data_IF_746715661564
#
_entry.id   IF_746715661564
#
_cell.length_a   1.000
_cell.length_b   1.000
_cell.length_c   1.000
_cell.angle_alpha   90.00
_cell.angle_beta   90.00
_cell.angle_gamma   90.00
#
_symmetry.space_group_name_H-M   'P 1'
#
loop_
_entity.id
_entity.type
_entity.pdbx_description
1 polymer ?
#
# COMPACT_ATOMS: atom_id res chain seq x y z
N UNK A 1 -23.52 17.49 -3.19
CA UNK A 1 -24.06 15.89 -3.09
C UNK A 1 -25.85 16.19 -3.20
N UNK A 2 -26.62 15.41 -3.74
CA UNK A 2 -28.01 15.59 -3.58
C UNK A 2 -28.47 15.60 -2.04
N UNK A 3 -29.40 16.23 -1.56
CA UNK A 3 -29.50 16.15 -0.27
C UNK A 3 -30.86 15.14 0.32
N UNK A 4 -31.51 15.29 -0.88
CA UNK A 4 -32.30 13.94 -0.72
C UNK A 4 -31.94 12.78 -0.78
N UNK A 5 -30.86 12.19 -1.65
CA UNK A 5 -30.20 11.32 -1.88
C UNK A 5 -29.82 10.50 -0.56
N UNK A 6 -28.81 11.66 -0.33
CA UNK A 6 -28.03 11.29 1.11
C UNK A 6 -29.03 11.05 2.56
N UNK A 7 -30.28 11.73 2.34
CA UNK A 7 -31.10 11.62 3.78
C UNK A 7 -31.73 9.95 3.55
N UNK A 8 -31.50 9.47 2.51
CA UNK A 8 -32.05 8.06 2.42
C UNK A 8 -31.01 7.28 3.43
N UNK A 9 -29.40 7.18 3.45
CA UNK A 9 -29.06 6.97 3.93
C UNK A 9 -29.39 5.96 5.75
N UNK A 10 -28.91 5.45 5.81
CA UNK A 10 -29.57 4.97 7.14
C UNK A 10 -28.05 5.91 7.98
N UNK A 11 -27.91 6.07 9.57
CA UNK A 11 -27.24 6.90 10.03
C UNK A 11 -25.57 6.64 9.97
N UNK A 12 -25.64 5.32 10.38
CA UNK A 12 -24.23 4.47 10.30
C UNK A 12 -23.36 4.03 8.84
N UNK A 13 -24.72 4.21 7.94
CA UNK A 13 -23.94 4.78 6.53
C UNK A 13 -23.47 6.03 5.74
N UNK A 14 -24.12 6.64 6.43
CA UNK A 14 -23.91 8.14 6.32
C UNK A 14 -22.33 8.22 7.03
N UNK A 15 -22.45 7.85 7.97
CA UNK A 15 -21.43 8.15 8.84
C UNK A 15 -20.07 7.14 7.90
N UNK A 16 -20.25 6.12 7.87
CA UNK A 16 -19.34 5.42 6.65
C UNK A 16 -19.19 6.34 5.93
N UNK A 17 -20.37 6.99 4.81
CA UNK A 17 -19.51 7.38 3.71
C UNK A 17 -18.81 8.81 3.73
N UNK A 18 -19.46 9.99 4.67
CA UNK A 18 -18.50 10.95 5.28
C UNK A 18 -17.25 10.52 5.63
N UNK A 19 -17.13 9.69 6.26
CA UNK A 19 -15.61 8.99 6.85
C UNK A 19 -14.59 8.66 5.75
N UNK A 20 -15.74 8.03 4.74
CA UNK A 20 -14.89 7.35 3.25
C UNK A 20 -14.61 8.63 2.43
N UNK A 21 -15.60 9.46 2.31
CA UNK A 21 -15.05 11.37 1.09
C UNK A 21 -13.89 11.58 1.95
N UNK A 22 -14.29 11.75 3.25
CA UNK A 22 -12.90 12.32 4.17
C UNK A 22 -11.58 11.70 3.84
N UNK A 23 -11.48 10.62 4.18
CA UNK A 23 -9.92 9.82 3.74
C UNK A 23 -9.37 9.64 2.67
N UNK A 24 -10.62 9.64 1.35
CA UNK A 24 -10.04 9.84 0.19
C UNK A 24 -9.63 11.09 -0.24
N UNK A 25 -10.35 12.31 0.37
CA UNK A 25 -10.18 13.88 0.29
C UNK A 25 -8.49 13.85 1.37
N UNK A 26 -8.48 13.75 1.99
CA UNK A 26 -7.05 13.39 2.65
C UNK A 26 -5.88 13.25 2.37
N UNK A 27 -6.28 11.49 1.21
CA UNK A 27 -4.94 11.29 0.73
C UNK A 27 -4.99 12.03 -0.53
N UNK A 28 -5.52 12.17 -1.36
CA UNK A 28 -5.55 13.75 -2.49
C UNK A 28 -4.94 14.86 -1.97
N UNK A 29 -4.91 15.61 -0.91
CA UNK A 29 -4.23 16.38 -0.25
C UNK A 29 -2.78 15.90 0.21
N UNK A 30 -2.64 14.70 0.82
CA UNK A 30 -1.45 14.12 1.61
C UNK A 30 0.17 14.50 -0.37
N UNK A 31 -0.94 13.42 -1.20
CA UNK A 31 -0.18 12.98 -2.24
C UNK A 31 -0.15 14.80 -3.24
N UNK A 32 -1.60 15.31 -3.12
CA UNK A 32 -0.60 16.85 -3.42
C UNK A 32 0.62 17.75 -2.84
N UNK A 33 0.55 17.31 -1.95
CA UNK A 33 1.49 17.96 -1.18
C UNK A 33 3.19 17.13 -1.26
N UNK A 34 3.07 15.99 -1.32
CA UNK A 34 4.18 15.54 -2.05
C UNK A 34 4.79 16.01 -3.39
N UNK A 35 3.73 15.94 -3.92
CA UNK A 35 4.16 16.49 -5.64
C UNK A 35 4.75 17.57 -5.75
N UNK A 36 3.65 18.91 -4.65
CA UNK A 36 4.52 20.14 -4.46
C UNK A 36 5.60 20.04 -4.31
N UNK A 37 6.22 19.37 -3.00
CA UNK A 37 7.09 19.37 -2.70
C UNK A 37 8.69 18.75 -2.92
N UNK A 38 8.21 18.08 -4.71
CA UNK A 38 8.91 17.18 -5.50
C UNK A 38 9.24 18.26 -6.70
N UNK A 39 8.28 19.63 -6.60
CA UNK A 39 8.08 20.70 -8.21
C UNK A 39 9.09 22.00 -6.71
N UNK A 40 8.88 21.70 -5.74
CA UNK A 40 9.76 22.72 -4.72
C UNK A 40 8.68 24.01 -4.94
N UNK A 41 7.58 23.24 -4.75
CA UNK A 41 6.10 24.52 -4.39
C UNK A 41 5.64 24.73 -3.03
N UNK A 42 5.74 23.40 -2.48
CA UNK A 42 5.04 23.16 -1.57
C UNK A 42 4.95 24.43 -0.22
N UNK A 43 5.87 24.89 -0.30
CA UNK A 43 6.36 26.33 0.71
C UNK A 43 5.67 27.33 0.23
N UNK A 44 5.16 27.47 -0.44
CA UNK A 44 4.06 28.86 -1.18
C UNK A 44 2.49 28.45 -1.46
N UNK A 45 2.65 27.27 -1.97
CA UNK A 45 0.81 26.97 -2.72
C UNK A 45 1.58 25.49 -3.11
N UNK A 46 -0.17 24.96 -2.50
CA UNK A 46 -0.62 23.35 -3.54
C UNK A 46 -1.42 23.47 -4.57
N UNK A 47 -0.70 23.98 -6.16
CA UNK A 47 -1.10 24.18 -7.22
C UNK A 47 -2.72 23.08 -7.51
N UNK A 48 -3.78 23.87 -8.16
CA UNK A 48 -4.78 22.68 -8.63
C UNK A 48 -4.05 21.92 -9.39
N UNK A 49 -3.00 21.90 -10.04
CA UNK A 49 -2.79 20.91 -10.98
C UNK A 49 -2.18 19.60 -10.54
N UNK A 50 -1.25 20.02 -9.27
CA UNK A 50 -1.12 19.22 -8.01
C UNK A 50 -1.69 18.16 -7.36
N UNK A 51 -3.46 18.28 -7.35
CA UNK A 51 -4.59 17.91 -6.69
C UNK A 51 -5.00 16.92 -7.82
N UNK A 52 -4.88 17.98 -9.13
CA UNK A 52 -5.70 17.05 -10.38
C UNK A 52 -4.78 15.74 -10.66
N UNK A 53 -3.30 15.70 -10.24
CA UNK A 53 -2.54 14.86 -10.99
C UNK A 53 -2.31 13.51 -9.89
N UNK A 54 -2.81 13.86 -7.99
CA UNK A 54 -2.81 13.47 -6.92
C UNK A 54 -4.33 12.79 -6.92
N UNK A 55 -5.16 12.80 -7.72
CA UNK A 55 -6.53 12.55 -7.64
C UNK A 55 -6.57 11.40 -8.80
N UNK A 56 -5.96 11.51 -10.28
CA UNK A 56 -5.66 11.12 -11.37
C UNK A 56 -5.14 9.75 -10.61
N UNK A 57 -3.86 9.79 -10.48
CA UNK A 57 -2.66 8.54 -9.50
C UNK A 57 -3.47 7.59 -8.65
N UNK A 58 -4.36 8.74 -7.76
CA UNK A 58 -5.20 7.57 -6.24
C UNK A 58 -6.22 6.76 -7.30
N UNK A 59 -6.94 7.60 -7.99
CA UNK A 59 -8.76 7.02 -8.39
C UNK A 59 -8.27 5.98 -9.74
N UNK A 60 -7.45 6.24 -10.80
CA UNK A 60 -7.21 5.72 -11.64
C UNK A 60 -5.73 4.60 -12.10
N UNK A 61 -4.74 5.01 -11.35
CA UNK A 61 -3.36 4.51 -12.13
C UNK A 61 -3.72 2.59 -11.14
N UNK A 62 -4.31 2.62 -10.34
CA UNK A 62 -4.75 0.93 -10.05
C UNK A 62 -4.57 0.41 -11.19
N UNK A 63 -4.98 0.48 -12.35
CA UNK A 63 -5.90 0.18 -13.67
C UNK A 63 -5.16 0.01 -15.04
N UNK A 64 -3.46 0.77 -14.66
CA UNK A 64 -2.68 0.51 -15.74
C UNK A 64 -1.60 -0.42 -15.74
N UNK A 65 -1.36 -1.10 -14.24
CA UNK A 65 -0.44 -2.04 -13.67
C UNK A 65 -0.80 -3.16 -14.21
N UNK A 66 -2.22 -3.40 -13.69
CA UNK A 66 -2.95 -4.51 -14.36
C UNK A 66 -2.72 -5.25 -15.81
N UNK A 67 -3.16 -3.79 -16.51
CA UNK A 67 -2.78 -4.49 -17.95
C UNK A 67 -1.47 -4.26 -19.06
N UNK A 68 -0.90 -4.12 -18.54
CA UNK A 68 0.61 -4.05 -18.53
C UNK A 68 1.08 -5.84 -18.67
N UNK A 69 0.94 -6.15 -17.02
CA UNK A 69 1.14 -7.42 -16.63
C UNK A 69 0.16 -8.68 -17.50
N UNK A 70 -1.24 -8.06 -18.04
CA UNK A 70 -2.18 -9.41 -18.63
C UNK A 70 -0.99 -9.44 -19.98
N UNK A 71 -0.75 -8.45 -20.55
CA UNK A 71 -0.16 -8.21 -22.22
C UNK A 71 0.96 -9.34 -22.37
N UNK A 72 2.25 -9.37 -20.71
CA UNK A 72 3.34 -10.13 -21.28
C UNK A 72 3.07 -11.56 -20.75
N UNK A 73 1.83 -11.57 -20.05
CA UNK A 73 1.28 -13.59 -19.64
C UNK A 73 0.78 -13.78 -21.09
N UNK A 74 -0.08 -12.84 -22.06
CA UNK A 74 -0.48 -13.37 -23.10
C UNK A 74 0.65 -13.56 -24.03
N UNK A 75 1.66 -12.91 -24.37
CA UNK A 75 2.66 -13.19 -25.61
C UNK A 75 3.65 -13.69 -24.88
N UNK A 76 3.86 -14.66 -23.48
CA UNK A 76 4.59 -15.87 -23.25
C UNK A 76 3.11 -16.89 -23.77
N UNK A 77 2.23 -16.86 -22.96
CA UNK A 77 1.50 -18.31 -23.72
C UNK A 77 1.00 -18.67 -25.12
N UNK A 78 0.89 -17.09 -26.10
CA UNK A 78 0.79 -17.55 -27.46
C UNK A 78 2.57 -18.13 -28.39
N UNK A 79 3.40 -17.56 -27.64
CA UNK A 79 5.16 -18.24 -27.58
C UNK A 79 5.15 -19.73 -27.51
N UNK A 80 4.85 -19.84 -26.20
CA UNK A 80 4.24 -21.51 -25.92
C UNK A 80 3.39 -22.47 -26.47
N UNK A 81 2.37 -21.77 -27.04
CA UNK A 81 1.36 -22.34 -28.05
C UNK A 81 1.64 -22.31 -29.05
N UNK A 82 2.57 -21.54 -30.10
CA UNK A 82 3.20 -21.17 -31.27
C UNK A 82 4.49 -22.87 -30.56
N UNK A 83 5.54 -22.71 -29.85
CA UNK A 83 6.74 -23.63 -29.65
C UNK A 83 5.97 -25.20 -29.56
N UNK A 84 4.72 -25.62 -28.84
CA UNK A 84 4.07 -26.50 -29.01
C UNK A 84 3.78 -27.12 -30.14
N UNK A 85 2.91 -26.26 -31.13
CA UNK A 85 2.27 -26.33 -32.31
C UNK A 85 3.73 -27.06 -33.38
N UNK A 86 5.17 -26.27 -33.00
CA UNK A 86 6.06 -26.31 -34.13
C UNK A 86 6.98 -28.24 -33.85
N UNK A 87 6.60 -28.23 -32.64
CA UNK A 87 6.92 -29.70 -32.04
C UNK A 87 6.04 -30.50 -32.12
N UNK A 88 4.54 -30.72 -32.66
CA UNK A 88 3.29 -31.85 -32.90
C UNK A 88 3.99 -31.62 -34.01
N UNK A 89 4.15 -30.33 -35.14
CA UNK A 89 4.62 -30.17 -36.96
C UNK A 89 5.43 -31.38 -37.28
N UNK A 90 7.04 -31.02 -36.27
CA UNK A 90 8.07 -31.77 -36.44
C UNK A 90 7.63 -33.18 -36.66
N UNK A 91 6.99 -33.93 -35.45
CA UNK A 91 6.72 -34.76 -35.28
C UNK A 91 5.93 -35.78 -36.33
N UNK A 92 4.77 -34.82 -36.62
CA UNK A 92 4.32 -35.24 -38.08
C UNK A 92 5.11 -35.45 -39.04
N UNK A 93 6.04 -34.36 -39.27
CA UNK A 93 6.93 -34.22 -40.88
C UNK A 93 7.58 -35.44 -40.57
N UNK A 94 8.22 -35.53 -39.34
CA UNK A 94 8.84 -36.72 -39.11
C UNK A 94 8.74 -38.55 -39.37
N UNK A 95 6.99 -38.29 -38.89
CA UNK A 95 6.33 -39.63 -39.30
C UNK A 95 6.25 -39.60 -41.05
N UNK A 96 5.65 -38.73 -41.20
CA UNK A 96 5.15 -38.80 -42.97
C UNK A 96 6.76 -39.07 -43.69
N UNK A 97 7.84 -38.42 -43.57
CA UNK A 97 9.24 -38.68 -44.15
C UNK A 97 9.88 -39.68 -43.82
N UNK A 98 9.51 -40.47 -42.73
CA UNK A 98 10.27 -41.88 -42.69
C UNK A 98 9.30 -42.96 -42.87
N UNK A 99 8.24 -42.77 -43.78
CA UNK A 99 7.51 -44.52 -44.55
C UNK A 99 8.31 -45.09 -44.98
N UNK A 100 9.98 -44.91 -45.36
CA UNK A 100 11.02 -45.82 -45.63
C UNK A 100 11.90 -45.51 -44.78
N UNK A 101 12.46 -46.05 -43.76
CA UNK A 101 13.49 -46.12 -42.87
C UNK A 101 14.96 -45.51 -43.61
N UNK A 102 15.31 -44.03 -43.82
CA UNK A 102 16.71 -44.46 -44.18
C UNK A 102 17.15 -42.65 -43.17
N UNK A 103 17.88 -42.92 -42.92
CA UNK A 103 18.64 -41.88 -41.83
C UNK A 103 19.34 -41.05 -42.66
N UNK A 104 18.68 -40.61 -43.51
CA UNK A 104 19.72 -39.28 -44.02
C UNK A 104 18.13 -38.28 -43.89
N UNK A 105 16.99 -38.53 -43.32
CA UNK A 105 15.68 -37.88 -43.43
C UNK A 105 15.73 -37.00 -42.12
N UNK A 106 16.48 -36.45 -41.31
CA UNK A 106 16.29 -35.92 -39.76
C UNK A 106 15.60 -34.67 -39.64
N UNK A 107 15.35 -33.87 -40.74
CA UNK A 107 14.61 -32.60 -40.89
C UNK A 107 13.43 -32.33 -40.06
N UNK A 108 12.31 -33.24 -39.99
CA UNK A 108 11.83 -33.32 -38.65
C UNK A 108 11.96 -33.49 -37.47
N UNK A 109 12.80 -33.92 -36.93
CA UNK A 109 13.68 -34.47 -35.74
C UNK A 109 13.82 -32.79 -35.42
N UNK A 110 14.98 -31.75 -35.82
CA UNK A 110 15.37 -31.06 -35.87
C UNK A 110 14.42 -30.25 -35.60
N UNK A 111 13.44 -30.01 -36.21
CA UNK A 111 12.12 -28.91 -36.21
C UNK A 111 10.96 -29.46 -34.84
N UNK A 112 11.28 -30.36 -34.72
CA UNK A 112 10.36 -31.04 -33.53
C UNK A 112 11.25 -30.50 -31.98
N UNK A 113 12.57 -30.29 -31.93
CA UNK A 113 13.85 -29.97 -31.68
C UNK A 113 13.49 -28.78 -30.87
N UNK A 114 13.78 -27.91 -31.67
CA UNK A 114 13.71 -26.33 -32.13
C UNK A 114 12.42 -25.78 -31.21
N UNK A 115 10.85 -26.74 -31.66
CA UNK A 115 9.89 -26.08 -31.01
C UNK A 115 9.62 -26.36 -29.24
N UNK A 116 10.71 -27.91 -28.83
CA UNK A 116 10.24 -28.00 -27.97
C UNK A 116 11.11 -27.07 -27.32
N UNK A 117 12.38 -26.55 -27.43
CA UNK A 117 13.26 -25.82 -26.72
C UNK A 117 12.43 -24.27 -26.76
N UNK A 118 11.95 -23.64 -27.83
CA UNK A 118 10.77 -22.67 -27.55
C UNK A 118 10.21 -22.69 -26.60
N UNK A 119 9.26 -23.71 -26.02
CA UNK A 119 8.28 -23.85 -25.01
C UNK A 119 9.16 -24.05 -23.64
N UNK A 120 10.36 -24.81 -23.75
CA UNK A 120 11.10 -24.52 -22.20
C UNK A 120 11.37 -23.43 -21.77
N UNK A 121 12.03 -22.66 -22.81
CA UNK A 121 12.37 -20.92 -22.56
C UNK A 121 11.09 -20.36 -22.19
N UNK A 122 10.37 -20.50 -22.91
CA UNK A 122 8.83 -19.81 -22.92
C UNK A 122 8.89 -19.90 -21.43
N UNK A 123 8.26 -20.88 -20.69
CA UNK A 123 8.17 -21.42 -19.78
C UNK A 123 9.48 -21.28 -19.02
N UNK A 124 10.30 -21.24 -18.89
CA UNK A 124 11.54 -20.60 -17.94
C UNK A 124 11.35 -18.75 -17.70
N UNK A 125 11.08 -18.04 -19.01
CA UNK A 125 11.05 -16.60 -19.12
C UNK A 125 9.88 -16.54 -17.89
N UNK A 126 8.74 -17.26 -18.41
CA UNK A 126 7.25 -16.63 -17.50
C UNK A 126 7.30 -17.37 -16.18
N UNK A 127 8.18 -17.89 -15.74
CA UNK A 127 8.74 -18.32 -14.10
C UNK A 127 9.19 -17.73 -13.56
N UNK A 128 10.30 -17.12 -14.12
CA UNK A 128 11.21 -16.24 -13.57
C UNK A 128 10.68 -14.75 -13.52
N UNK A 129 10.18 -14.21 -14.13
CA UNK A 129 9.79 -13.15 -14.02
C UNK A 129 8.78 -12.85 -12.83
N UNK A 130 7.92 -14.33 -13.27
CA UNK A 130 6.90 -13.85 -12.09
C UNK A 130 7.66 -14.26 -10.60
N UNK A 131 8.43 -15.12 -10.16
CA UNK A 131 9.17 -15.64 -9.04
C UNK A 131 9.42 -14.37 -8.43
N UNK A 132 10.57 -13.35 -9.05
CA UNK A 132 12.01 -12.85 -9.02
C UNK A 132 11.04 -11.34 -8.40
N UNK A 133 9.74 -10.46 -8.66
CA UNK A 133 9.47 -9.87 -8.77
C UNK A 133 8.42 -9.25 -7.20
N UNK A 134 7.54 -10.41 -7.10
CA UNK A 134 6.63 -10.99 -6.13
C UNK A 134 7.13 -11.52 -4.77
N UNK A 135 8.40 -12.09 -4.57
CA UNK A 135 9.25 -12.96 -3.00
C UNK A 135 10.06 -12.25 -3.05
N UNK A 136 10.96 -11.03 -3.83
CA UNK A 136 12.02 -10.59 -2.54
C UNK A 136 11.97 -9.63 -2.72
N UNK A 137 11.07 -8.36 -3.10
CA UNK A 137 10.86 -7.02 -2.67
C UNK A 137 10.12 -7.15 -1.79
N UNK A 138 9.08 -8.10 -1.75
CA UNK A 138 7.93 -7.95 -0.57
C UNK A 138 8.37 -8.31 0.62
N UNK A 139 8.97 -9.80 0.82
CA UNK A 139 9.38 -10.37 1.89
C UNK A 139 10.56 -9.43 2.77
N UNK A 140 11.41 -8.63 2.34
CA UNK A 140 12.63 -8.09 2.92
C UNK A 140 11.92 -7.15 3.27
N UNK A 141 11.04 -6.13 2.27
CA UNK A 141 10.36 -4.98 3.08
C UNK A 141 9.12 -5.02 3.78
N UNK A 142 8.53 -5.65 3.88
CA UNK A 142 7.20 -6.10 4.08
C UNK A 142 7.43 -6.95 5.85
N UNK A 143 8.62 -7.55 6.05
CA UNK A 143 8.82 -8.27 7.43
C UNK A 143 9.45 -7.06 8.22
N UNK A 144 10.90 -5.91 7.90
CA UNK A 144 11.17 -4.98 8.48
C UNK A 144 10.09 -3.89 8.66
N UNK A 145 9.24 -3.86 7.83
CA UNK A 145 7.92 -2.86 7.53
C UNK A 145 7.00 -3.48 8.89
N UNK A 146 6.39 -4.27 9.01
CA UNK A 146 5.39 -4.64 10.26
C UNK A 146 6.01 -4.71 11.21
N UNK A 147 7.69 -4.59 11.50
CA UNK A 147 7.90 -4.70 13.12
C UNK A 147 8.17 -2.87 13.24
N UNK A 148 8.70 -2.15 12.11
CA UNK A 148 8.34 -1.26 12.24
C UNK A 148 7.08 -0.01 12.43
N UNK A 149 6.01 -0.94 11.66
CA UNK A 149 4.99 -0.62 11.62
C UNK A 149 3.79 -0.43 13.07
N UNK A 150 4.34 -1.64 13.83
CA UNK A 150 3.78 -2.03 14.92
C UNK A 150 3.96 -0.63 15.96
N UNK A 151 5.28 -0.55 15.81
CA UNK A 151 5.78 0.13 16.74
C UNK A 151 4.86 1.59 16.78
N UNK A 152 4.38 2.08 16.01
CA UNK A 152 3.67 3.00 16.06
C UNK A 152 2.61 3.18 16.93
N UNK A 153 2.03 1.75 16.79
CA UNK A 153 0.80 1.27 17.51
C UNK A 153 1.46 1.05 19.15
N UNK A 154 2.46 0.62 19.46
CA UNK A 154 2.75 0.09 20.74
C UNK A 154 3.01 1.72 21.17
N UNK A 155 3.51 2.74 20.38
CA UNK A 155 3.78 4.05 21.11
C UNK A 155 2.24 5.03 21.20
N UNK A 156 1.12 4.84 20.46
CA UNK A 156 0.21 4.90 20.01
C UNK A 156 -0.89 4.62 21.93
N UNK A 157 -0.30 3.19 21.98
CA UNK A 157 -1.28 2.34 23.16
C UNK A 157 -0.33 3.37 24.32
N UNK A 158 0.67 3.72 24.35
CA UNK A 158 1.44 4.67 25.58
C UNK A 158 1.24 5.74 25.88
N UNK A 159 0.52 6.57 24.68
CA UNK A 159 -0.44 8.20 24.54
C UNK A 159 -1.21 7.79 25.08
N UNK A 160 -2.21 6.73 24.56
CA UNK A 160 -3.47 6.59 25.35
C UNK A 160 -3.69 6.00 26.56
N UNK A 161 -2.81 5.52 27.17
CA UNK A 161 -2.53 5.04 28.74
C UNK A 161 -2.12 6.16 29.71
N UNK A 162 -1.10 7.21 29.71
CA UNK A 162 -0.87 8.05 29.63
C UNK A 162 -1.54 9.17 29.80
N UNK A 163 -2.49 9.35 28.89
CA UNK A 163 -3.95 10.29 28.60
C UNK A 163 -5.01 10.11 29.40
N UNK A 164 -5.14 8.71 29.88
CA UNK A 164 -6.14 8.07 30.16
C UNK A 164 -5.76 8.56 32.37
N UNK A 165 -4.48 8.07 31.93
CA UNK A 165 -4.08 8.37 33.11
C UNK A 165 -4.43 9.86 34.04
N UNK A 166 -3.82 10.54 33.14
CA UNK A 166 -3.78 12.32 33.29
C UNK A 166 -5.51 12.61 33.90
N UNK A 167 -6.38 12.12 32.66
CA UNK A 167 -7.55 12.39 32.86
C UNK A 167 -8.45 12.25 33.97
N UNK A 168 -8.18 10.97 34.85
CA UNK A 168 -8.17 10.35 35.61
C UNK A 168 -7.59 11.42 37.11
N UNK A 169 -6.57 11.57 36.92
CA UNK A 169 -5.96 12.49 38.03
C UNK A 169 -6.53 13.75 38.08
N UNK A 170 -7.18 13.97 37.00
CA UNK A 170 -7.64 15.53 37.31
C UNK A 170 -9.08 15.08 37.14
N UNK A 171 -9.47 14.38 37.54
CA UNK A 171 -11.13 13.75 38.05
C UNK A 171 -12.21 13.57 37.18
N UNK A 172 -11.52 13.77 36.22
CA UNK A 172 -12.91 12.90 34.25
C UNK A 172 -13.32 11.51 35.01
N UNK A 173 -14.48 11.39 34.36
CA UNK A 173 -15.33 9.78 34.69
C UNK A 173 -14.28 8.50 34.00
N UNK A 174 -14.64 7.71 34.71
CA UNK A 174 -13.51 6.55 33.89
C UNK A 174 -14.47 6.14 32.78
N UNK A 175 -15.42 6.62 32.32
CA UNK A 175 -16.34 6.61 31.15
C UNK A 175 -15.17 7.25 29.93
N UNK A 176 -15.02 8.53 30.00
CA UNK A 176 -14.95 9.49 29.11
C UNK A 176 -13.47 9.38 28.87
N UNK A 177 -12.37 8.67 30.03
CA UNK A 177 -11.20 7.99 30.02
C UNK A 177 -10.72 6.85 29.12
N UNK A 178 -11.84 6.41 28.63
CA UNK A 178 -11.27 5.06 27.55
C UNK A 178 -11.90 5.43 26.33
N UNK A 179 -12.18 6.67 25.87
CA UNK A 179 -12.77 7.38 24.57
C UNK A 179 -11.67 8.00 23.88
N UNK A 180 -11.19 7.13 22.72
CA UNK A 180 -9.82 7.52 22.34
C UNK A 180 -10.15 9.49 21.83
N UNK A 181 -11.34 9.71 21.21
CA UNK A 181 -11.86 11.04 21.09
C UNK A 181 -11.88 11.61 22.22
N UNK A 182 -12.02 11.54 24.26
CA UNK A 182 -12.43 12.61 24.40
C UNK A 182 -10.62 12.26 25.04
N UNK A 183 -10.06 11.31 24.84
CA UNK A 183 -8.47 11.79 25.13
C UNK A 183 -7.45 12.45 24.53
N UNK A 184 -8.17 12.59 22.95
CA UNK A 184 -7.26 13.36 21.88
C UNK A 184 -7.70 14.91 22.64
N UNK A 185 -9.05 15.07 22.42
CA UNK A 185 -9.74 15.95 22.57
C UNK A 185 -8.89 16.86 24.12
N UNK A 186 -8.92 16.11 25.35
CA UNK A 186 -8.32 16.27 26.72
C UNK A 186 -6.56 17.16 26.03
N UNK A 187 -6.03 15.88 25.38
CA UNK A 187 -4.32 15.87 25.53
C UNK A 187 -4.53 17.29 24.71
N UNK A 188 -5.22 17.39 23.24
CA UNK A 188 -4.92 18.59 22.48
C UNK A 188 -5.32 20.12 23.31
N UNK A 189 -6.54 20.05 24.04
CA UNK A 189 -7.23 20.76 24.68
C UNK A 189 -6.21 21.78 25.55
N UNK A 190 -5.56 20.77 26.86
CA UNK A 190 -5.29 20.62 27.99
C UNK A 190 -3.91 20.77 28.05
N UNK A 191 -3.59 20.13 27.74
CA UNK A 191 -2.07 19.01 27.73
C UNK A 191 -1.25 19.53 27.07
N UNK A 192 -0.88 19.45 25.71
CA UNK A 192 -0.11 19.91 24.46
C UNK A 192 -0.26 21.19 24.14
N UNK A 193 1.18 21.64 23.88
CA UNK A 193 1.13 23.13 23.01
C UNK A 193 0.73 22.81 21.46
N UNK A 194 0.66 23.55 20.66
CA UNK A 194 0.36 23.82 19.44
C UNK A 194 1.05 22.47 18.22
N UNK A 195 2.00 22.52 18.39
CA UNK A 195 3.26 21.76 18.08
C UNK A 195 2.98 20.22 18.45
N UNK A 196 2.91 20.17 19.30
CA UNK A 196 2.71 18.60 20.14
C UNK A 196 1.24 18.13 19.77
N UNK A 197 0.16 19.10 18.96
CA UNK A 197 -1.13 18.52 19.05
C UNK A 197 -1.08 18.21 17.87
N UNK A 198 -0.19 18.83 16.75
CA UNK A 198 -0.07 18.64 15.49
C UNK A 198 0.35 17.15 15.36
N UNK A 199 1.99 17.11 15.84
CA UNK A 199 2.46 15.55 16.15
C UNK A 199 1.38 14.54 16.64
N UNK A 200 0.10 14.80 17.81
CA UNK A 200 -0.72 13.86 18.33
C UNK A 200 -1.35 13.01 16.98
N UNK A 201 -1.90 14.75 16.06
CA UNK A 201 -2.63 13.94 15.00
C UNK A 201 -2.03 13.32 13.44
N UNK A 202 -0.62 13.79 13.67
CA UNK A 202 0.20 12.70 12.45
C UNK A 202 0.39 11.21 13.18
N UNK A 203 0.00 10.88 14.57
CA UNK A 203 0.98 9.91 15.27
C UNK A 203 -0.69 9.23 15.22
N UNK A 204 -1.58 9.21 15.27
CA UNK A 204 -3.00 9.55 15.27
C UNK A 204 -3.10 8.47 13.54
N UNK A 205 -3.08 9.67 12.60
CA UNK A 205 -3.20 8.85 11.34
C UNK A 205 -2.68 7.86 11.03
N UNK A 206 -1.36 8.06 11.49
CA UNK A 206 -0.44 6.77 10.89
C UNK A 206 -0.83 5.18 12.02
N UNK A 207 -1.17 5.58 13.07
CA UNK A 207 -1.69 4.13 14.08
C UNK A 207 -3.00 4.04 12.58
N UNK A 208 -4.53 4.57 12.34
CA UNK A 208 -5.16 4.21 11.54
C UNK A 208 -4.68 3.38 10.50
N UNK A 209 -4.01 3.72 9.69
CA UNK A 209 -3.07 3.67 8.35
C UNK A 209 -2.19 2.17 8.58
N UNK A 210 -1.91 1.92 9.90
CA UNK A 210 -1.55 0.41 10.01
C UNK A 210 -2.45 -0.34 10.22
N UNK A 211 -3.50 0.03 11.36
CA UNK A 211 -4.69 -0.78 11.66
C UNK A 211 -5.45 -1.39 10.24
N UNK A 212 -5.78 -0.71 9.17
CA UNK A 212 -6.09 -0.57 8.32
C UNK A 212 -5.14 -1.17 6.89
N UNK A 213 -3.87 -1.35 7.15
CA UNK A 213 -3.37 -2.08 6.37
C UNK A 213 -2.63 -1.38 5.10
N UNK A 214 -2.44 0.07 5.60
CA UNK A 214 -2.70 0.92 4.42
C UNK A 214 -0.92 1.69 4.57
N UNK A 215 -0.27 1.77 5.85
CA UNK A 215 1.04 2.85 6.03
C UNK A 215 1.76 2.10 4.39
N UNK A 216 2.11 3.67 4.05
CA UNK A 216 2.95 3.87 2.87
C UNK A 216 4.36 4.92 3.44
N UNK A 217 4.16 4.63 4.70
CA UNK A 217 6.03 5.34 5.32
C UNK A 217 6.90 5.04 4.86
N UNK A 218 8.05 5.99 4.42
CA UNK A 218 9.27 5.59 4.09
C UNK A 218 9.96 5.45 5.31
N UNK A 219 11.56 4.41 5.98
CA UNK A 219 11.62 4.58 6.97
C UNK A 219 12.01 5.44 7.83
N UNK A 220 12.45 6.41 6.95
CA UNK A 220 12.94 7.88 8.05
C UNK A 220 11.33 8.96 8.38
N UNK A 221 10.25 8.65 7.33
CA UNK A 221 8.85 9.19 7.87
C UNK A 221 7.92 8.30 9.37
N UNK A 222 8.66 7.30 9.12
CA UNK A 222 8.47 6.11 10.52
C UNK A 222 9.04 6.75 11.88
N UNK A 223 10.03 7.03 11.24
CA UNK A 223 11.60 7.16 12.34
C UNK A 223 11.01 8.70 13.13
N UNK A 224 11.03 9.72 12.14
CA UNK A 224 10.63 10.57 12.58
C UNK A 224 9.51 10.80 12.79
N UNK A 225 8.27 10.14 12.81
CA UNK A 225 6.89 9.95 13.17
C UNK A 225 6.62 9.34 14.81
N UNK A 226 8.24 7.89 14.97
CA UNK A 226 8.07 7.61 16.41
C UNK A 226 9.18 8.55 17.30
N UNK A 227 9.71 9.23 16.20
CA UNK A 227 10.60 10.35 17.21
C UNK A 227 9.12 11.46 18.19
N UNK A 228 8.65 11.67 17.34
CA UNK A 228 7.38 13.23 17.33
C UNK A 228 6.12 12.35 18.58
N UNK A 229 6.13 10.55 18.42
CA UNK A 229 5.61 10.14 19.63
C UNK A 229 6.07 10.14 20.87
N UNK A 230 7.57 9.94 20.85
CA UNK A 230 8.35 9.60 22.31
C UNK A 230 8.49 11.36 22.41
N UNK A 231 8.36 11.91 21.80
CA UNK A 231 8.06 13.56 22.70
C UNK A 231 7.20 14.03 23.19
N UNK A 232 5.76 13.41 22.56
CA UNK A 232 4.66 13.48 23.25
C UNK A 232 4.50 12.87 24.70
N UNK A 233 5.16 11.54 24.51
CA UNK A 233 4.87 10.28 25.85
C UNK A 233 5.89 11.18 26.46
N UNK A 234 7.08 11.93 26.69
CA UNK A 234 7.90 12.02 27.75
C UNK A 234 7.11 13.78 28.16
N UNK A 235 6.43 14.46 27.47
CA UNK A 235 5.65 14.96 27.94
C UNK A 235 4.30 15.19 28.74
N UNK A 236 3.76 13.96 28.41
CA UNK A 236 3.05 13.38 29.57
C UNK A 236 3.11 12.37 31.00
N UNK A 237 4.34 11.87 30.66
CA UNK A 237 5.11 11.25 31.64
C UNK A 237 5.62 13.14 32.67
N UNK A 238 6.04 13.58 32.20
CA UNK A 238 6.40 14.81 33.05
C UNK A 238 5.00 15.77 33.97
N UNK A 239 4.27 15.31 32.94
CA UNK A 239 3.01 16.04 33.56
C UNK A 239 2.66 15.34 34.89
N UNK A 240 2.51 14.08 34.46
CA UNK A 240 2.22 12.77 35.65
C UNK A 240 3.23 12.83 36.98
N UNK A 241 4.25 13.02 36.65
CA UNK A 241 5.37 13.29 37.57
C UNK A 241 5.66 14.81 38.55
N UNK A 242 4.56 15.82 37.82
CA UNK A 242 4.83 16.95 38.30
C UNK A 242 3.41 17.13 39.16
N UNK A 243 2.03 16.53 39.18
CA UNK A 243 0.86 15.82 39.75
C UNK A 243 1.60 14.84 40.63
#
# INVERSE_FOLDING_TARGET
MDKLTYNKLTESARIALDETTQEIADKILDKAYRNAVSKNTAEKEISLSDIIEAKEEILYKRTEITKQDSRRKRLSLMLSMSGALYAVFGIVFYLYQNKSFDTTKDLGLIIAAIGIMMSVVAFYYTQLISRKKIKVIEKDVQTERDYSEFEVVRRWQAIEKLGSELMRKEGISDNKSRSINFIIQFLSDSILDKDYSMYLRQVLMARNDVVHGGLKLSRFELENLTKKADLIIGELENKIKKH
#
